data_IF_658453638078
#
_entry.id   IF_658453638078
#
_cell.length_a   1.000
_cell.length_b   1.000
_cell.length_c   1.000
_cell.angle_alpha   90.00
_cell.angle_beta   90.00
_cell.angle_gamma   90.00
#
_symmetry.space_group_name_H-M   'P 1'
#
loop_
_entity.id
_entity.type
_entity.pdbx_description
1 polymer ?
#
# COMPACT_ATOMS: atom_id res chain seq x y z
N UNK A 1 8.03 -26.21 6.49
CA UNK A 1 7.58 -26.20 7.61
C UNK A 1 5.60 -26.14 6.62
N UNK A 2 4.57 -25.80 7.82
CA UNK A 2 3.44 -25.87 6.96
C UNK A 2 3.09 -24.37 6.59
N UNK A 3 2.53 -23.68 5.15
CA UNK A 3 1.59 -22.51 5.06
C UNK A 3 1.00 -21.93 6.43
N UNK A 4 0.92 -22.51 7.49
CA UNK A 4 0.34 -21.53 8.75
C UNK A 4 1.63 -20.72 9.31
N UNK A 5 2.55 -21.94 9.37
CA UNK A 5 3.68 -21.00 10.31
C UNK A 5 4.44 -20.00 9.85
N UNK A 6 4.47 -20.36 8.52
CA UNK A 6 5.28 -19.55 7.72
C UNK A 6 4.06 -17.89 7.92
N UNK A 7 3.29 -18.19 7.64
CA UNK A 7 2.03 -16.70 7.56
C UNK A 7 2.67 -16.47 9.14
N UNK A 8 2.09 -17.64 10.42
CA UNK A 8 2.11 -17.05 11.61
C UNK A 8 3.88 -16.28 12.11
N UNK A 9 5.03 -16.37 11.57
CA UNK A 9 6.42 -15.45 11.45
C UNK A 9 6.02 -14.54 10.88
N UNK A 10 4.73 -14.17 10.59
CA UNK A 10 4.90 -12.77 9.42
C UNK A 10 4.30 -11.40 10.50
N UNK A 11 3.65 -12.15 11.73
CA UNK A 11 2.17 -11.88 12.73
C UNK A 11 2.80 -10.52 12.79
N UNK A 12 2.55 -9.03 13.13
CA UNK A 12 2.80 -7.95 13.43
C UNK A 12 2.62 -7.64 14.83
N UNK A 13 2.62 -8.20 15.57
CA UNK A 13 2.31 -7.99 17.14
C UNK A 13 2.62 -9.14 17.91
N UNK A 14 3.21 -9.16 19.15
CA UNK A 14 3.85 -10.09 20.18
C UNK A 14 2.56 -10.86 20.73
N UNK A 15 1.51 -10.83 20.62
CA UNK A 15 0.82 -11.79 20.99
C UNK A 15 -0.28 -11.66 19.44
N UNK A 16 -0.23 -12.69 19.84
CA UNK A 16 -1.58 -13.12 18.69
C UNK A 16 -3.25 -14.19 19.67
N UNK A 17 -4.43 -13.94 18.99
CA UNK A 17 -5.68 -13.85 19.95
C UNK A 17 -6.15 -15.38 19.67
N UNK A 18 -6.77 -15.97 19.75
CA UNK A 18 -7.47 -17.67 19.39
C UNK A 18 -8.44 -17.35 18.31
N UNK A 19 -8.86 -16.17 18.14
CA UNK A 19 -10.02 -15.71 16.69
C UNK A 19 -8.86 -15.72 16.00
N UNK A 20 -7.80 -15.24 16.19
CA UNK A 20 -7.18 -14.55 14.82
C UNK A 20 -6.39 -15.97 14.28
N UNK A 21 -5.71 -16.80 15.41
CA UNK A 21 -5.18 -18.51 14.55
C UNK A 21 -6.35 -18.56 14.20
N UNK A 22 -7.69 -19.03 14.45
CA UNK A 22 -8.30 -19.91 13.71
C UNK A 22 -8.84 -19.23 12.48
N UNK A 23 -8.70 -17.75 12.29
CA UNK A 23 -8.56 -17.26 11.04
C UNK A 23 -7.34 -17.53 10.14
N UNK A 24 -6.53 -17.19 11.21
CA UNK A 24 -5.03 -17.76 10.19
C UNK A 24 -4.96 -19.36 9.77
N UNK A 25 -5.17 -20.04 10.52
CA UNK A 25 -5.91 -21.55 9.97
C UNK A 25 -6.27 -21.72 8.98
N UNK A 26 -7.52 -21.40 9.00
CA UNK A 26 -8.40 -21.24 7.74
C UNK A 26 -7.68 -20.78 6.37
N UNK A 27 -7.07 -20.14 6.27
CA UNK A 27 -6.53 -18.80 5.61
C UNK A 27 -5.55 -19.96 4.73
N UNK A 28 -4.52 -20.29 5.92
CA UNK A 28 -3.51 -21.49 5.73
C UNK A 28 -4.02 -22.72 4.86
N UNK A 29 -5.21 -23.20 5.29
CA UNK A 29 -5.88 -24.65 4.48
C UNK A 29 -5.94 -24.48 3.16
N UNK A 30 -7.28 -22.95 2.81
CA UNK A 30 -7.46 -22.71 1.90
C UNK A 30 -6.17 -22.54 0.80
N UNK A 31 -5.38 -21.81 0.82
CA UNK A 31 -4.11 -21.63 0.23
C UNK A 31 -3.37 -22.72 -0.06
N UNK A 32 -2.92 -23.94 0.78
CA UNK A 32 -2.67 -25.06 0.66
C UNK A 32 -3.37 -25.91 -0.37
N UNK A 33 -4.88 -25.90 -0.26
CA UNK A 33 -5.87 -26.14 -1.33
C UNK A 33 -5.90 -25.89 -2.66
N UNK A 34 -4.84 -24.62 -3.16
CA UNK A 34 -4.76 -23.95 -4.23
C UNK A 34 -5.91 -22.90 -4.38
N UNK A 35 -6.97 -22.44 -3.12
CA UNK A 35 -7.62 -21.60 -3.34
C UNK A 35 -7.11 -20.07 -3.51
N UNK A 36 -7.69 -19.31 -4.93
CA UNK A 36 -7.26 -18.28 -5.22
C UNK A 36 -8.49 -16.68 -4.15
N UNK A 37 -9.54 -17.29 -3.91
CA UNK A 37 -10.37 -16.46 -3.21
C UNK A 37 -10.54 -17.04 -1.73
N UNK A 38 -10.52 -16.29 -0.90
CA UNK A 38 -10.94 -16.63 0.75
C UNK A 38 -12.35 -15.43 0.94
N UNK A 39 -13.28 -15.61 1.25
CA UNK A 39 -14.02 -14.74 2.33
C UNK A 39 -14.41 -15.39 4.00
N UNK A 40 -13.92 -14.38 4.42
CA UNK A 40 -14.09 -14.62 5.91
C UNK A 40 -14.48 -13.30 6.73
N UNK A 41 -15.63 -14.26 7.14
CA UNK A 41 -16.65 -13.32 8.09
C UNK A 41 -15.67 -12.96 9.42
N UNK A 42 -15.58 -11.94 10.33
CA UNK A 42 -15.18 -11.61 11.23
C UNK A 42 -15.58 -10.21 11.90
N UNK A 43 -16.06 -10.46 13.48
CA UNK A 43 -16.75 -9.43 14.23
C UNK A 43 -16.22 -8.51 13.78
N UNK A 44 -16.45 -6.90 14.06
CA UNK A 44 -15.93 -5.63 14.52
C UNK A 44 -14.36 -6.29 15.76
N UNK A 45 -13.84 -5.43 16.15
CA UNK A 45 -12.80 -5.47 17.37
C UNK A 45 -11.92 -6.79 17.42
N UNK A 46 -12.34 -7.76 16.75
CA UNK A 46 -11.53 -9.02 16.76
C UNK A 46 -10.00 -9.01 16.46
N UNK A 47 -9.44 -7.76 15.75
CA UNK A 47 -7.87 -7.83 15.19
C UNK A 47 -7.91 -8.25 13.78
N UNK A 48 -8.48 -7.79 12.67
CA UNK A 48 -8.84 -8.03 11.50
C UNK A 48 -7.33 -7.24 11.06
N UNK A 49 -6.97 -6.33 11.19
CA UNK A 49 -5.40 -5.40 10.81
C UNK A 49 -4.78 -6.03 10.80
N UNK A 50 -4.21 -6.32 12.04
CA UNK A 50 -3.46 -7.72 12.19
C UNK A 50 -2.94 -8.59 10.98
N UNK A 51 -3.86 -9.68 11.72
CA UNK A 51 -4.24 -10.58 10.15
C UNK A 51 -3.66 -10.81 8.53
N UNK A 52 -4.51 -8.98 8.26
CA UNK A 52 -4.49 -8.46 6.97
C UNK A 52 -2.96 -8.13 6.45
N UNK A 53 -2.32 -7.61 7.59
CA UNK A 53 -0.58 -7.53 7.49
C UNK A 53 0.15 -8.38 7.29
N UNK A 54 -0.15 -9.80 8.27
CA UNK A 54 1.00 -10.80 8.52
C UNK A 54 0.77 -11.22 6.91
N UNK A 55 -0.77 -11.69 6.54
CA UNK A 55 -0.91 -11.80 5.22
C UNK A 55 0.33 -11.23 3.77
N UNK A 56 -0.01 -9.78 4.02
CA UNK A 56 0.56 -8.54 2.99
C UNK A 56 2.28 -9.65 3.15
N UNK A 57 2.67 -9.28 4.25
CA UNK A 57 4.09 -10.22 4.57
C UNK A 57 4.61 -11.08 4.02
N UNK A 58 3.38 -12.04 4.53
CA UNK A 58 3.92 -13.89 3.54
C UNK A 58 3.97 -13.44 2.16
N UNK A 59 2.99 -12.92 1.86
CA UNK A 59 3.37 -12.53 0.16
C UNK A 59 4.32 -11.80 -0.33
N UNK A 60 4.88 -10.57 0.65
CA UNK A 60 5.93 -9.78 0.37
C UNK A 60 5.38 -8.51 -0.03
N UNK A 61 4.01 -8.79 -0.44
CA UNK A 61 3.34 -7.49 -0.82
C UNK A 61 1.83 -7.43 -0.69
N UNK A 62 1.39 -6.86 -0.70
CA UNK A 62 -0.09 -6.17 -0.80
C UNK A 62 -0.83 -5.39 -0.48
N UNK A 63 -1.98 -5.13 -1.32
CA UNK A 63 -3.38 -3.65 -0.88
C UNK A 63 -4.16 -4.52 -0.07
N UNK A 64 -4.21 -3.62 1.16
CA UNK A 64 -5.29 -3.33 2.22
C UNK A 64 -6.45 -2.39 1.23
N UNK A 65 -7.59 -2.80 1.70
CA UNK A 65 -8.58 -1.72 1.20
C UNK A 65 -9.46 -1.42 2.07
N UNK A 66 -9.31 0.13 2.82
CA UNK A 66 -10.34 -0.13 3.61
C UNK A 66 -11.49 1.11 3.03
N UNK A 67 -12.65 1.04 3.24
CA UNK A 67 -13.60 2.56 2.82
C UNK A 67 -13.15 3.96 3.77
N UNK A 68 -12.82 4.07 4.81
CA UNK A 68 -11.97 5.33 4.73
C UNK A 68 -10.92 5.79 5.28
N UNK A 69 -10.66 7.06 5.30
CA UNK A 69 -9.25 7.57 4.94
C UNK A 69 -8.90 7.46 6.87
N UNK A 70 -9.92 7.50 7.65
CA UNK A 70 -9.61 7.21 8.88
C UNK A 70 -9.17 6.10 9.56
N UNK A 71 -10.10 4.93 9.03
CA UNK A 71 -8.99 3.50 9.25
C UNK A 71 -7.83 3.49 8.61
N UNK A 72 -7.29 3.98 7.59
CA UNK A 72 -5.85 3.75 6.79
C UNK A 72 -5.14 4.48 7.36
N UNK A 73 -5.51 5.50 8.41
CA UNK A 73 -4.57 6.35 9.29
C UNK A 73 -4.70 5.57 10.04
N UNK A 74 -5.22 4.57 10.88
CA UNK A 74 -4.96 3.89 12.02
C UNK A 74 -3.71 3.13 11.27
N UNK A 75 -3.68 1.92 10.30
CA UNK A 75 -3.11 1.39 9.39
C UNK A 75 -1.36 2.18 9.80
N UNK A 76 -1.06 3.21 9.49
CA UNK A 76 -0.44 4.08 9.65
C UNK A 76 0.13 4.04 10.82
N UNK A 77 -0.68 4.08 11.84
CA UNK A 77 -0.16 4.73 12.95
C UNK A 77 0.19 3.12 13.55
N UNK A 78 -0.42 2.00 13.42
CA UNK A 78 -0.45 1.16 14.30
C UNK A 78 0.86 0.18 13.44
N UNK A 79 0.97 0.45 12.20
CA UNK A 79 2.16 -0.44 11.33
C UNK A 79 3.00 0.69 10.49
N UNK A 80 3.77 0.96 10.81
CA UNK A 80 4.72 1.76 10.35
C UNK A 80 5.47 1.96 8.86
N UNK A 81 5.35 0.76 8.45
CA UNK A 81 5.66 0.43 6.67
C UNK A 81 4.91 0.25 6.01
N UNK A 82 3.56 0.52 6.43
CA UNK A 82 2.36 0.69 5.31
C UNK A 82 2.64 2.21 5.29
N UNK A 83 2.09 1.77 3.49
CA UNK A 83 2.47 3.00 2.80
C UNK A 83 0.09 3.23 2.04
N UNK A 84 -0.15 4.91 2.69
CA UNK A 84 -1.42 5.28 2.67
C UNK A 84 -1.45 5.49 0.47
N UNK A 85 -2.47 5.21 0.24
CA UNK A 85 -2.62 5.80 -1.14
C UNK A 85 -4.20 6.28 -0.67
N UNK A 86 -4.18 7.84 -0.83
CA UNK A 86 -5.71 8.24 -0.95
C UNK A 86 -5.51 9.44 -2.40
N UNK A 87 -6.86 9.90 -2.35
CA UNK A 87 -7.27 10.45 -3.48
C UNK A 87 -6.39 12.00 -2.98
N UNK A 88 -6.45 12.79 -4.78
CA UNK A 88 -5.86 14.13 -4.17
C UNK A 88 -6.16 15.44 -3.84
N UNK A 89 -7.24 14.98 -3.39
CA UNK A 89 -7.82 16.73 -2.61
C UNK A 89 -7.85 15.86 -1.26
N UNK A 90 -7.17 15.07 -1.21
CA UNK A 90 -6.57 14.42 0.59
C UNK A 90 -5.23 15.09 0.89
N UNK A 91 -4.51 15.17 -0.25
CA UNK A 91 -3.45 15.95 0.08
C UNK A 91 -3.12 17.65 0.93
N UNK A 92 -2.34 17.88 2.03
CA UNK A 92 -2.21 19.08 2.80
C UNK A 92 -1.28 19.72 1.22
N UNK A 93 -2.27 20.32 1.10
CA UNK A 93 -1.33 21.93 0.05
C UNK A 93 -0.41 22.30 0.82
N UNK A 94 0.88 22.52 0.70
CA UNK A 94 2.29 23.07 1.67
C UNK A 94 2.18 24.42 1.23
N UNK A 95 2.02 25.08 0.12
CA UNK A 95 1.83 26.14 -0.08
C UNK A 95 0.89 27.49 0.55
N UNK A 96 -0.43 26.66 0.42
CA UNK A 96 -1.74 27.28 0.87
C UNK A 96 -1.43 27.17 2.62
N UNK A 97 -0.91 26.14 3.41
CA UNK A 97 -0.38 26.20 4.52
C UNK A 97 0.41 26.56 5.43
N UNK A 98 1.19 27.28 4.14
CA UNK A 98 2.57 28.53 5.02
C UNK A 98 1.85 29.49 6.04
N UNK A 99 2.30 28.82 7.34
CA UNK A 99 1.47 29.80 8.32
C UNK A 99 0.65 29.78 8.94
N UNK A 100 -0.12 28.34 8.54
CA UNK A 100 -1.52 28.04 9.65
C UNK A 100 -0.87 27.29 10.49
N UNK A 101 -1.53 27.42 11.80
CA UNK A 101 -1.44 26.54 12.96
C UNK A 101 -2.11 25.27 12.90
N UNK A 102 -1.15 24.10 13.54
CA UNK A 102 -1.91 22.75 13.30
C UNK A 102 -3.25 22.47 13.47
N UNK A 103 -3.63 21.96 12.12
CA UNK A 103 -5.25 21.74 12.67
C UNK A 103 -5.66 22.74 11.39
N UNK A 104 -5.36 23.76 11.20
CA UNK A 104 -6.18 24.67 10.53
C UNK A 104 -5.14 25.10 8.81
N UNK A 105 -5.02 23.15 8.65
CA UNK A 105 -4.06 23.16 6.78
C UNK A 105 -5.53 23.22 5.53
N UNK A 106 -4.79 23.83 4.09
CA UNK A 106 -5.69 23.79 3.42
C UNK A 106 -5.21 22.42 2.72
N UNK A 107 -6.01 22.02 2.30
CA UNK A 107 -6.09 20.90 1.69
C UNK A 107 -6.59 21.24 -0.02
N UNK A 108 -5.73 20.53 -1.13
CA UNK A 108 -5.78 20.63 -2.00
C UNK A 108 -6.02 20.11 -3.03
N UNK A 109 -6.73 19.46 -4.51
CA UNK A 109 -6.19 18.48 -5.53
C UNK A 109 -5.66 19.05 -6.53
N UNK A 110 -5.11 20.40 -6.53
CA UNK A 110 -3.65 20.81 -7.51
C UNK A 110 -2.97 21.84 -6.51
N UNK A 111 -1.70 21.77 -6.78
CA UNK A 111 -0.73 22.62 -5.92
C UNK A 111 0.16 22.85 -6.86
N UNK A 112 1.12 24.14 -6.62
CA UNK A 112 2.35 24.50 -7.56
C UNK A 112 3.66 23.56 -8.07
N UNK A 113 3.94 22.93 -8.66
CA UNK A 113 5.11 22.38 -9.34
C UNK A 113 5.61 22.36 -8.51
N UNK A 114 6.89 21.72 -7.49
CA UNK A 114 8.09 22.12 -7.25
C UNK A 114 8.72 20.49 -7.57
N UNK A 115 10.41 21.04 -7.25
CA UNK A 115 11.21 20.24 -8.04
C UNK A 115 12.04 20.01 -6.62
N UNK A 116 12.04 18.58 -6.67
CA UNK A 116 12.80 18.07 -5.29
C UNK A 116 13.95 16.81 -5.73
N UNK A 117 15.01 17.19 -5.96
CA UNK A 117 15.95 16.18 -6.20
C UNK A 117 16.47 15.22 -5.22
N UNK A 118 15.83 15.57 -3.96
CA UNK A 118 15.86 14.66 -2.92
C UNK A 118 14.84 13.97 -2.40
N UNK A 119 13.61 14.22 -3.27
CA UNK A 119 12.69 13.33 -2.91
C UNK A 119 12.39 11.98 -3.43
N UNK A 120 12.78 10.81 -2.34
CA UNK A 120 12.26 9.35 -3.13
C UNK A 120 11.39 8.93 -2.30
N UNK A 121 10.43 8.61 -3.32
CA UNK A 121 9.19 8.50 -3.17
C UNK A 121 8.92 7.07 -2.21
N UNK A 122 8.69 6.99 -0.77
CA UNK A 122 8.32 6.33 -0.13
C UNK A 122 8.08 4.99 -0.97
N UNK A 123 6.49 4.96 -1.20
CA UNK A 123 6.03 3.85 -1.93
C UNK A 123 6.41 3.58 -3.35
N UNK A 124 7.50 4.17 -3.95
CA UNK A 124 7.82 3.60 -5.05
C UNK A 124 8.02 2.38 -5.22
N UNK A 125 7.26 1.75 -6.15
CA UNK A 125 6.93 0.41 -6.22
C UNK A 125 8.57 -0.43 -6.61
N UNK A 126 9.17 -1.33 -5.79
CA UNK A 126 10.25 -1.98 -5.79
C UNK A 126 9.96 -2.81 -7.32
N UNK A 127 10.43 -2.40 -8.19
CA UNK A 127 10.41 -2.85 -9.58
C UNK A 127 12.10 -3.60 -9.63
N UNK A 128 11.97 -5.16 -9.48
CA UNK A 128 13.14 -5.68 -10.20
C UNK A 128 13.52 -5.10 -11.31
N UNK A 129 14.47 -5.22 -11.81
CA UNK A 129 14.82 -4.58 -13.26
C UNK A 129 15.32 -6.12 -14.09
N UNK A 130 15.05 -6.89 -13.63
CA UNK A 130 15.08 -8.11 -14.71
C UNK A 130 13.63 -8.42 -14.63
N UNK A 131 12.36 -8.15 -14.28
CA UNK A 131 11.28 -8.28 -14.03
C UNK A 131 9.81 -7.41 -14.70
N UNK A 132 10.82 -6.72 -15.54
CA UNK A 132 10.03 -5.88 -16.33
C UNK A 132 9.42 -6.75 -17.70
N UNK A 133 8.39 -8.01 -16.95
CA UNK A 133 7.66 -8.54 -18.07
C UNK A 133 6.32 -7.91 -18.59
N UNK A 134 6.11 -7.63 -19.42
CA UNK A 134 5.32 -7.79 -20.44
C UNK A 134 4.01 -6.68 -20.26
N UNK A 135 3.89 -5.81 -21.38
CA UNK A 135 2.47 -5.26 -21.37
C UNK A 135 0.97 -6.11 -21.50
N UNK A 136 0.94 -5.92 -20.12
CA UNK A 136 -0.07 -7.04 -19.54
C UNK A 136 -0.06 -7.33 -18.19
N UNK A 137 0.94 -7.43 -16.90
CA UNK A 137 1.25 -7.50 -16.35
C UNK A 137 -0.02 -6.36 -14.69
N UNK A 138 -0.87 -6.64 -14.33
CA UNK A 138 -2.05 -5.81 -13.53
C UNK A 138 -1.52 -5.51 -12.29
N UNK A 139 -0.66 -5.56 -12.30
CA UNK A 139 0.45 -5.07 -10.69
C UNK A 139 1.05 -4.19 -10.87
N UNK A 140 0.46 -3.18 -12.05
CA UNK A 140 1.07 -1.74 -12.59
C UNK A 140 -0.05 -1.23 -12.72
N UNK A 141 -0.62 -0.20 -11.91
CA UNK A 141 -1.95 0.78 -12.32
C UNK A 141 -0.67 2.14 -12.21
N UNK A 142 0.37 1.84 -12.00
CA UNK A 142 1.23 2.99 -12.18
C UNK A 142 2.54 3.14 -13.67
N UNK A 143 1.85 2.47 -14.28
CA UNK A 143 2.03 2.68 -15.82
C UNK A 143 1.08 4.04 -16.50
N UNK A 144 0.77 4.51 -15.43
CA UNK A 144 0.09 6.23 -15.85
C UNK A 144 0.21 7.19 -15.69
N UNK A 145 1.41 7.38 -16.42
CA UNK A 145 1.83 8.85 -16.39
C UNK A 145 3.19 8.98 -17.22
N UNK A 146 3.52 7.65 -18.40
CA UNK A 146 4.85 7.77 -19.50
C UNK A 146 3.30 7.52 -20.29
N UNK A 147 3.51 8.89 -20.99
CA UNK A 147 2.73 9.48 -22.24
C UNK A 147 3.64 8.26 -23.31
N UNK A 148 3.90 7.26 -23.43
CA UNK A 148 4.98 6.53 -24.75
C UNK A 148 4.24 6.96 -25.71
N UNK A 149 4.23 8.20 -26.61
CA UNK A 149 4.41 7.94 -27.84
C UNK A 149 5.47 6.78 -27.88
N UNK A 150 5.00 5.85 -29.29
CA UNK A 150 5.97 4.82 -29.29
C UNK A 150 7.15 5.52 -30.65
N UNK A 151 8.44 5.00 -30.40
CA UNK A 151 9.47 5.56 -31.56
C UNK A 151 10.55 6.53 -31.22
N UNK A 152 11.65 5.86 -30.99
CA UNK A 152 12.93 6.64 -31.38
C UNK A 152 13.75 7.44 -29.89
N UNK A 153 14.63 6.86 -29.79
CA UNK A 153 15.55 7.19 -28.59
C UNK A 153 16.03 7.91 -27.47
N UNK A 154 16.16 7.46 -26.60
CA UNK A 154 16.58 7.90 -25.37
C UNK A 154 16.84 9.74 -25.33
N UNK A 155 16.44 10.46 -24.46
CA UNK A 155 17.14 11.09 -23.67
C UNK A 155 15.96 11.17 -22.23
N UNK A 156 16.50 11.18 -21.19
CA UNK A 156 15.69 11.50 -20.20
C UNK A 156 15.54 12.84 -19.91
N UNK A 157 14.48 13.56 -20.03
CA UNK A 157 13.65 14.74 -19.24
C UNK A 157 12.75 14.68 -18.82
N UNK A 158 13.21 14.92 -17.36
CA UNK A 158 12.03 15.87 -16.12
C UNK A 158 10.90 14.69 -15.60
N UNK A 159 10.68 14.04 -14.67
CA UNK A 159 9.71 13.41 -14.06
C UNK A 159 9.33 14.48 -13.41
N UNK A 160 8.40 15.38 -13.27
CA UNK A 160 7.48 16.12 -12.96
C UNK A 160 6.48 15.58 -11.88
N UNK A 161 6.71 14.86 -10.39
CA UNK A 161 5.62 14.44 -10.10
C UNK A 161 4.56 15.13 -9.75
N UNK A 162 3.40 15.45 -9.78
CA UNK A 162 2.09 16.42 -9.11
C UNK A 162 1.80 16.16 -8.10
N UNK A 163 2.17 16.93 -6.75
CA UNK A 163 1.68 16.67 -5.35
C UNK A 163 0.79 17.83 -5.20
#
# INVERSE_FOLDING_TARGET
MSTYEDILSCFPMDHIRPEQVQMLKGVADALDEGKKYILIEAPTGCGKSPVAIALCRYFQGGYICTDQISLQKQYLRDFKYAVQAIGRSNFVCKQASIGKRPGEEVYCDRGTCTFDNDFGCPGRPIVNKEELITEGDPRFAAISASRGTVAGNFQYGKRSKIV
#
